data_IF_902991246122
#
_entry.id   IF_902991246122
#
_cell.length_a   1.000
_cell.length_b   1.000
_cell.length_c   1.000
_cell.angle_alpha   90.00
_cell.angle_beta   90.00
_cell.angle_gamma   90.00
#
_symmetry.space_group_name_H-M   'P 1'
#
loop_
_entity.id
_entity.type
_entity.pdbx_description
1 polymer ?
#
# COMPACT_ATOMS: atom_id res chain seq x y z
N UNK A 1 -33.20 -2.22 -2.88
CA UNK A 1 -32.58 -1.63 -1.96
C UNK A 1 -30.76 -2.43 -1.88
N UNK A 2 -30.07 -1.65 -2.28
CA UNK A 2 -28.97 -1.51 -1.95
C UNK A 2 -28.77 -2.35 -0.46
N UNK A 3 -28.27 -3.36 0.11
CA UNK A 3 -28.10 -4.18 1.42
C UNK A 3 -27.07 -3.49 1.87
N UNK A 4 -27.89 -2.83 2.71
CA UNK A 4 -27.47 -1.73 3.83
C UNK A 4 -25.89 -2.97 5.14
N UNK A 5 -25.79 -3.97 4.82
CA UNK A 5 -25.02 -4.84 5.45
C UNK A 5 -23.36 -5.41 4.74
N UNK A 6 -23.23 -4.66 3.80
CA UNK A 6 -22.05 -4.83 3.08
C UNK A 6 -21.05 -3.58 3.82
N UNK A 7 -20.22 -4.59 4.08
CA UNK A 7 -18.76 -3.74 5.02
C UNK A 7 -18.75 -2.84 4.23
N UNK A 8 -16.98 -2.12 3.93
CA UNK A 8 -16.68 -1.56 3.32
C UNK A 8 -15.91 -2.37 2.39
N UNK A 9 -15.57 -2.11 0.65
CA UNK A 9 -14.73 -2.72 0.01
C UNK A 9 -13.12 -2.85 0.60
N UNK A 10 -12.66 -3.73 0.25
CA UNK A 10 -11.26 -4.34 0.51
C UNK A 10 -10.71 -3.91 -0.89
N UNK A 11 -9.51 -2.98 -1.19
CA UNK A 11 -8.18 -2.88 -1.94
C UNK A 11 -7.38 -3.96 -1.84
N UNK A 12 -7.34 -4.92 -2.35
CA UNK A 12 -6.36 -5.82 -2.27
C UNK A 12 -5.01 -6.23 -3.52
N UNK A 13 -3.86 -6.64 -2.98
CA UNK A 13 -2.59 -6.43 -3.91
C UNK A 13 -3.21 -7.50 -5.44
N UNK A 14 -3.05 -7.21 -6.39
CA UNK A 14 -3.23 -8.00 -7.41
C UNK A 14 -2.22 -9.44 -7.14
N UNK A 15 -0.98 -9.57 -7.37
CA UNK A 15 -0.10 -10.43 -6.94
C UNK A 15 0.40 -11.37 -5.93
N UNK A 16 -0.50 -10.92 -4.48
CA UNK A 16 -0.57 -11.56 -3.26
C UNK A 16 -1.73 -11.71 -2.80
N UNK A 17 -2.54 -11.19 -2.90
CA UNK A 17 -4.03 -10.83 -2.25
C UNK A 17 -4.13 -10.28 -1.45
N UNK A 18 -3.01 -9.50 -0.59
CA UNK A 18 -2.46 -9.06 0.90
C UNK A 18 -3.66 -7.89 0.45
N UNK A 19 -4.36 -7.54 1.74
CA UNK A 19 -5.12 -6.09 1.87
C UNK A 19 -3.84 -4.88 2.02
N UNK A 20 -4.25 -4.31 1.15
CA UNK A 20 -3.70 -3.00 1.00
C UNK A 20 -4.76 -1.87 1.88
N UNK A 21 -5.67 -1.26 2.12
CA UNK A 21 -6.44 -0.46 2.35
C UNK A 21 -8.01 -0.48 2.42
N UNK A 22 -9.21 -0.02 2.75
CA UNK A 22 -10.60 -0.23 2.88
C UNK A 22 -10.74 1.03 1.82
N UNK A 23 -12.10 0.97 1.46
CA UNK A 23 -12.83 2.14 0.23
C UNK A 23 -13.72 3.02 1.53
N UNK A 24 -13.43 2.92 2.81
CA UNK A 24 -13.57 3.92 3.82
C UNK A 24 -12.76 4.86 4.14
N UNK A 25 -11.23 4.53 3.59
CA UNK A 25 -10.46 5.28 3.86
C UNK A 25 -10.50 6.38 2.59
N UNK A 26 -10.44 7.91 2.39
CA UNK A 26 -10.30 8.73 1.58
C UNK A 26 -9.57 8.57 0.48
N UNK A 27 -9.17 8.36 -0.82
CA UNK A 27 -8.28 7.91 -1.47
C UNK A 27 -8.44 8.64 -2.82
N UNK A 28 -8.00 9.24 -3.59
CA UNK A 28 -7.58 9.76 -4.91
C UNK A 28 -6.50 9.05 -6.09
N UNK A 29 -6.51 9.04 -7.32
CA UNK A 29 -6.47 8.61 -8.45
C UNK A 29 -4.78 10.21 -8.35
N UNK A 30 -3.46 9.67 -8.27
CA UNK A 30 -2.74 11.07 -8.22
C UNK A 30 -1.58 10.69 -9.85
N UNK A 31 -1.00 11.57 -10.39
CA UNK A 31 0.49 11.07 -11.08
C UNK A 31 -0.36 10.60 -12.29
N UNK A 32 -1.39 11.74 -12.84
CA UNK A 32 -1.89 11.04 -14.39
C UNK A 32 -2.96 9.42 -14.18
N UNK A 33 -3.11 9.19 -12.60
CA UNK A 33 -4.23 7.88 -12.31
C UNK A 33 -2.80 6.74 -12.27
N UNK A 34 -1.48 6.77 -12.32
CA UNK A 34 -0.71 5.54 -12.08
C UNK A 34 -0.96 5.09 -10.62
N UNK A 35 -1.19 5.84 -9.46
CA UNK A 35 -1.00 5.58 -8.21
C UNK A 35 -2.21 5.74 -7.40
N UNK A 36 -2.91 5.38 -6.56
CA UNK A 36 -3.74 5.57 -5.07
C UNK A 36 -3.12 6.42 -4.35
N UNK A 37 -3.39 7.83 -3.92
CA UNK A 37 -2.82 7.91 -2.82
C UNK A 37 -4.29 7.84 -1.77
N UNK A 38 -3.85 7.75 -0.81
CA UNK A 38 -5.09 7.24 0.64
C UNK A 38 -4.48 7.73 1.77
N UNK A 39 -5.40 8.51 2.09
CA UNK A 39 -5.12 9.89 2.97
C UNK A 39 -5.08 8.51 4.62
N UNK A 40 -4.48 8.65 5.64
CA UNK A 40 -4.79 8.66 6.69
C UNK A 40 -4.89 9.20 7.64
N UNK A 41 -5.17 8.77 8.76
CA UNK A 41 -5.78 9.10 10.54
C UNK A 41 -4.79 9.13 11.18
N UNK A 42 -4.45 9.98 12.10
CA UNK A 42 -3.55 9.45 13.44
C UNK A 42 -4.53 8.85 14.56
N UNK A 43 -5.74 9.21 14.65
CA UNK A 43 -6.80 9.27 16.01
C UNK A 43 -7.66 8.33 15.13
N UNK A 44 -7.54 7.29 14.13
CA UNK A 44 -8.77 6.59 13.45
C UNK A 44 -7.74 5.50 13.90
N UNK A 45 -6.15 5.44 13.95
CA UNK A 45 -4.93 4.53 13.96
C UNK A 45 -5.13 4.20 15.32
N UNK A 46 -5.14 4.81 16.48
CA UNK A 46 -4.98 4.66 18.16
C UNK A 46 -5.90 3.36 18.04
N UNK A 47 -7.67 3.84 17.44
CA UNK A 47 -8.19 2.96 17.68
C UNK A 47 -7.89 1.60 17.17
N UNK A 48 -7.31 1.50 16.07
CA UNK A 48 -7.49 0.41 15.51
C UNK A 48 -6.49 -0.22 16.17
N UNK A 49 -5.31 0.10 16.68
CA UNK A 49 -4.27 -0.85 17.47
C UNK A 49 -4.84 -0.70 18.67
N UNK A 50 -5.96 -0.16 19.33
CA UNK A 50 -7.08 -0.50 20.41
C UNK A 50 -7.48 -2.13 20.37
N UNK A 51 -7.63 -1.98 19.18
CA UNK A 51 -9.09 -3.29 18.82
C UNK A 51 -8.21 -4.76 18.44
N UNK A 52 -6.73 -4.44 18.31
CA UNK A 52 -5.98 -5.46 17.40
C UNK A 52 -4.98 -6.24 18.79
N UNK A 53 -4.82 -7.31 19.06
CA UNK A 53 -3.84 -7.76 20.37
C UNK A 53 -2.72 -7.21 20.42
N UNK A 54 -2.95 -7.50 21.80
CA UNK A 54 -1.85 -5.90 22.55
C UNK A 54 -0.43 -6.48 21.90
N UNK A 55 -0.12 -7.86 21.68
CA UNK A 55 1.54 -8.60 21.25
C UNK A 55 1.69 -7.46 19.71
N UNK A 56 1.27 -6.98 19.10
CA UNK A 56 1.76 -6.66 18.10
C UNK A 56 1.77 -5.26 18.37
N UNK A 57 1.30 -4.45 19.34
CA UNK A 57 0.88 -2.89 19.70
C UNK A 57 2.42 -2.93 20.10
N UNK A 58 2.72 -3.44 21.27
CA UNK A 58 4.06 -3.77 22.03
C UNK A 58 4.95 -3.96 20.81
N UNK A 59 5.43 -4.46 19.73
CA UNK A 59 6.07 -4.89 18.94
C UNK A 59 6.61 -3.86 18.04
N UNK A 60 5.52 -3.03 17.65
CA UNK A 60 5.89 -1.90 16.78
C UNK A 60 6.22 -0.79 17.84
N UNK A 61 5.19 -0.56 18.96
CA UNK A 61 5.74 0.31 19.64
C UNK A 61 7.06 0.19 20.38
N UNK A 62 7.95 -0.82 20.18
CA UNK A 62 9.81 -1.17 20.44
C UNK A 62 10.17 -0.62 19.64
N UNK A 63 10.02 -0.54 18.25
CA UNK A 63 10.76 -0.05 16.76
C UNK A 63 10.70 1.65 16.84
N UNK A 64 10.08 2.43 17.53
CA UNK A 64 10.15 3.80 17.61
C UNK A 64 9.30 4.59 16.58
N UNK A 65 8.79 4.26 15.97
CA UNK A 65 8.10 4.69 14.56
C UNK A 65 6.61 5.49 15.03
N UNK A 66 6.39 6.88 15.00
CA UNK A 66 4.64 7.32 15.16
C UNK A 66 4.10 6.94 14.12
N UNK A 67 4.55 6.27 13.09
CA UNK A 67 3.83 5.40 11.86
C UNK A 67 2.96 4.63 12.45
N UNK A 68 2.90 4.10 13.18
CA UNK A 68 2.07 2.97 13.53
C UNK A 68 0.61 2.99 14.08
N UNK A 69 0.29 4.50 14.44
CA UNK A 69 -0.91 5.22 14.75
C UNK A 69 -1.54 5.60 13.18
N UNK A 70 -1.14 5.74 12.12
CA UNK A 70 -1.43 5.93 10.93
C UNK A 70 -2.83 4.39 10.51
N UNK A 71 -3.89 4.60 10.67
CA UNK A 71 -5.08 4.10 10.66
C UNK A 71 -4.83 2.75 8.99
N UNK A 72 -4.31 3.56 7.91
CA UNK A 72 -4.07 2.94 6.37
C UNK A 72 -3.17 1.60 6.96
N UNK A 73 -2.09 1.49 7.41
CA UNK A 73 -1.29 1.25 7.85
C UNK A 73 -1.26 -0.06 9.07
N UNK A 74 -1.93 1.06 9.94
CA UNK A 74 -2.50 -0.47 11.43
C UNK A 74 -3.48 -1.28 10.98
N UNK A 75 -4.55 -0.86 10.21
CA UNK A 75 -5.72 -1.85 9.30
C UNK A 75 -5.34 -2.79 8.36
N UNK A 76 -4.29 -2.66 7.55
CA UNK A 76 -3.79 -3.32 6.98
C UNK A 76 -2.23 -4.11 7.42
N UNK A 77 -2.12 -3.85 8.07
CA UNK A 77 -0.90 -4.29 9.01
C UNK A 77 0.35 -4.28 8.14
N UNK A 78 0.33 -2.89 7.69
CA UNK A 78 1.74 -2.52 6.92
C UNK A 78 3.08 -3.09 7.32
N UNK A 79 4.03 -3.40 7.19
CA UNK A 79 5.46 -4.14 8.60
C UNK A 79 6.02 -2.97 6.99
N UNK A 80 6.89 -1.68 8.58
CA UNK A 80 8.13 -0.94 7.64
C UNK A 80 8.98 -1.75 7.17
N UNK A 81 10.05 -0.95 6.05
CA UNK A 81 10.87 -1.66 5.19
C UNK A 81 11.96 -0.34 5.57
N UNK A 82 12.86 -1.04 5.74
CA UNK A 82 14.08 0.18 5.82
C UNK A 82 15.21 -0.26 4.73
N UNK A 83 14.72 1.13 3.62
CA UNK A 83 15.14 0.99 2.18
C UNK A 83 16.64 1.91 1.87
N UNK A 84 17.51 1.86 1.90
CA UNK A 84 18.38 2.60 0.76
C UNK A 84 17.94 2.68 -0.62
N UNK A 85 18.75 4.14 -1.34
CA UNK A 85 18.39 4.09 -2.56
C UNK A 85 18.45 3.04 -4.03
N UNK A 86 19.31 2.21 -3.37
CA UNK A 86 19.33 0.81 -4.51
C UNK A 86 18.68 -0.02 -4.17
N UNK A 87 18.49 -0.46 -3.08
CA UNK A 87 17.68 -1.52 -2.15
C UNK A 87 16.24 -1.12 -3.15
N UNK A 88 15.80 0.17 -3.35
CA UNK A 88 14.18 1.04 -3.31
C UNK A 88 14.19 0.67 -4.77
N UNK A 89 15.50 0.83 -5.30
CA UNK A 89 15.31 0.85 -7.13
C UNK A 89 15.43 -0.90 -7.54
N UNK A 90 15.85 -1.45 -6.52
CA UNK A 90 15.92 -2.62 -7.01
C UNK A 90 14.58 -3.99 -6.32
N UNK A 91 13.94 -3.30 -5.61
CA UNK A 91 12.52 -3.87 -5.43
C UNK A 91 11.43 -3.17 -5.77
N UNK A 92 11.49 -2.00 -6.65
CA UNK A 92 10.81 -1.32 -6.82
C UNK A 92 10.58 -2.07 -8.87
N UNK A 93 11.93 -2.21 -8.95
CA UNK A 93 12.01 -3.17 -10.55
C UNK A 93 11.68 -4.62 -10.02
N UNK A 94 11.71 -5.09 -9.07
CA UNK A 94 11.39 -6.50 -9.58
C UNK A 94 9.88 -6.47 -9.05
N UNK A 95 9.46 -5.74 -8.26
CA UNK A 95 7.87 -5.50 -8.46
C UNK A 95 7.21 -5.14 -9.46
N UNK A 96 7.93 -4.27 -10.16
CA UNK A 96 6.93 -4.05 -11.31
C UNK A 96 7.82 -4.84 -12.78
N UNK A 97 8.35 -5.42 -12.38
CA UNK A 97 8.23 -6.71 -13.52
C UNK A 97 6.77 -7.43 -13.44
N UNK A 98 6.61 -8.62 -11.83
CA UNK A 98 6.16 -9.42 -11.66
C UNK A 98 4.47 -8.37 -12.12
N UNK A 99 4.36 -7.04 -11.85
CA UNK A 99 2.72 -6.48 -11.95
C UNK A 99 2.84 -6.31 -13.45
N UNK A 100 4.20 -5.75 -14.45
CA UNK A 100 3.86 -5.83 -15.81
C UNK A 100 3.62 -7.62 -16.29
N UNK A 101 3.99 -8.46 -15.65
CA UNK A 101 3.73 -9.82 -16.28
C UNK A 101 2.05 -9.90 -16.23
N UNK A 102 1.97 -9.49 -14.98
CA UNK A 102 0.19 -9.71 -14.49
C UNK A 102 -0.65 -8.78 -15.78
N UNK A 103 -0.52 -7.78 -15.62
CA UNK A 103 -1.20 -6.29 -16.41
C UNK A 103 -1.13 -7.14 -17.64
N UNK A 104 -0.15 -7.42 -18.55
CA UNK A 104 -0.10 -8.16 -20.39
C UNK A 104 -1.17 -8.87 -19.97
N UNK A 105 -1.17 -10.00 -19.28
CA UNK A 105 -1.79 -11.52 -19.56
C UNK A 105 -3.48 -11.40 -19.21
N UNK A 106 -3.75 -10.03 -18.29
CA UNK A 106 -4.69 -10.05 -18.39
C UNK A 106 -5.90 -9.00 -18.96
N UNK A 107 -4.62 -7.75 -19.16
CA UNK A 107 -5.00 -6.70 -19.95
C UNK A 107 -4.86 -5.99 -20.92
N UNK A 108 -3.59 -7.14 -21.42
CA UNK A 108 -2.69 -6.97 -22.86
C UNK A 108 -1.64 -6.11 -22.96
N UNK A 109 -0.80 -5.74 -24.25
CA UNK A 109 -0.09 -4.86 -23.96
C UNK A 109 0.13 -3.18 -23.90
N UNK A 110 -1.01 -3.10 -24.29
CA UNK A 110 -1.08 -1.05 -24.64
C UNK A 110 -1.16 -0.83 -22.97
N UNK A 111 -2.10 -1.52 -21.91
CA UNK A 111 -2.05 -1.36 -20.41
C UNK A 111 -0.84 -1.10 -19.82
N UNK A 112 0.06 -2.32 -20.20
CA UNK A 112 1.26 -2.63 -19.95
C UNK A 112 2.46 -1.33 -19.93
N UNK A 113 2.39 -1.04 -21.62
CA UNK A 113 2.96 -0.19 -21.61
C UNK A 113 2.79 1.65 -20.84
N UNK A 114 1.55 1.78 -20.52
CA UNK A 114 1.12 2.57 -20.01
C UNK A 114 1.73 2.70 -18.46
N UNK A 115 1.50 1.66 -17.75
CA UNK A 115 2.02 1.31 -16.51
C UNK A 115 3.33 1.60 -16.42
N UNK A 116 4.27 1.04 -17.60
CA UNK A 116 5.52 1.37 -17.51
C UNK A 116 6.01 2.60 -17.75
N UNK A 117 5.92 3.19 -18.34
CA UNK A 117 5.80 4.62 -18.73
C UNK A 117 5.47 5.55 -16.99
N UNK A 118 3.92 5.20 -16.78
CA UNK A 118 3.94 6.19 -15.47
C UNK A 118 4.69 5.90 -13.85
N UNK A 119 4.91 4.35 -13.73
CA UNK A 119 5.77 3.67 -13.05
C UNK A 119 6.90 4.54 -12.92
N UNK A 120 7.67 4.92 -14.13
CA UNK A 120 8.94 5.14 -14.08
C UNK A 120 9.27 6.86 -13.82
N UNK A 121 7.77 7.42 -14.45
CA UNK A 121 7.95 8.93 -14.01
C UNK A 121 7.44 8.84 -12.46
N UNK A 122 6.93 8.24 -11.65
CA UNK A 122 6.21 8.46 -10.29
C UNK A 122 7.85 7.69 -9.82
N UNK A 123 8.09 6.49 -9.81
CA UNK A 123 9.60 6.21 -9.69
C UNK A 123 11.17 7.63 -9.46
N UNK A 124 10.96 8.12 -9.97
CA UNK A 124 11.57 9.58 -10.56
C UNK A 124 10.98 10.55 -9.48
N UNK A 125 9.91 10.74 -9.37
CA UNK A 125 9.31 11.58 -8.18
C UNK A 125 9.31 11.10 -6.58
N UNK A 126 9.20 9.93 -6.66
CA UNK A 126 10.00 9.27 -4.68
C UNK A 126 11.32 9.64 -4.96
N UNK A 127 12.06 9.10 -6.00
CA UNK A 127 13.46 9.56 -5.86
C UNK A 127 14.07 10.58 -5.66
N UNK A 128 13.43 11.43 -5.82
CA UNK A 128 13.52 13.50 -5.62
C UNK A 128 13.36 13.26 -3.90
N UNK A 129 12.66 12.35 -3.32
CA UNK A 129 11.85 13.04 -2.16
C UNK A 129 12.08 11.82 -1.19
N UNK A 130 13.07 11.36 -1.66
CA UNK A 130 12.93 9.61 -0.56
C UNK A 130 13.66 9.93 0.76
N UNK A 131 14.44 10.90 1.13
CA UNK A 131 14.99 10.84 2.62
C UNK A 131 13.90 11.54 2.98
N UNK A 132 12.64 11.73 2.53
CA UNK A 132 11.10 12.30 2.97
C UNK A 132 10.12 11.23 3.09
N UNK A 133 10.77 10.12 2.84
CA UNK A 133 9.60 8.80 2.80
C UNK A 133 9.58 7.66 3.38
N UNK A 134 8.91 6.81 4.13
CA UNK A 134 8.89 5.80 4.56
C UNK A 134 8.35 5.05 3.98
N UNK A 135 8.46 3.54 3.87
CA UNK A 135 8.30 2.68 3.17
C UNK A 135 7.48 1.28 3.67
N UNK A 136 6.51 0.61 3.61
CA UNK A 136 6.03 0.06 4.22
C UNK A 136 5.70 -1.82 3.13
N UNK A 137 5.38 -2.82 3.37
CA UNK A 137 5.13 -3.58 2.68
C UNK A 137 4.03 -4.32 3.53
N UNK A 138 3.00 -5.48 2.79
CA UNK A 138 2.21 -6.34 3.50
C UNK A 138 2.85 -7.16 4.01
N UNK A 139 2.29 -8.22 5.40
CA UNK A 139 2.82 -8.97 6.20
C UNK A 139 2.93 -10.19 4.86
N UNK A 140 4.03 -10.87 4.95
CA UNK A 140 3.58 -12.13 4.21
C UNK A 140 2.52 -12.93 4.83
N UNK A 141 2.07 -13.91 3.85
CA UNK A 141 0.73 -14.94 3.73
C UNK A 141 1.33 -16.51 5.27
N UNK A 142 2.46 -16.13 4.65
CA UNK A 142 3.10 -17.63 6.35
C UNK A 142 3.88 -17.07 7.42
N UNK A 143 3.64 -15.65 7.84
CA UNK A 143 3.91 -14.79 9.38
C UNK A 143 5.42 -15.01 9.48
N UNK A 144 6.35 -15.65 8.81
CA UNK A 144 7.64 -15.24 9.54
C UNK A 144 8.34 -15.56 8.33
N UNK A 145 8.32 -14.77 7.34
CA UNK A 145 9.40 -15.06 6.24
C UNK A 145 9.17 -13.46 5.89
N UNK A 146 10.79 -13.23 5.26
CA UNK A 146 10.70 -11.48 4.57
C UNK A 146 9.60 -11.95 3.20
N UNK A 147 9.48 -10.92 3.50
CA UNK A 147 8.60 -10.66 2.20
C UNK A 147 9.06 -10.70 0.52
N UNK A 148 8.31 -11.08 -0.29
CA UNK A 148 9.01 -11.75 -1.19
C UNK A 148 8.91 -10.22 -2.03
N UNK A 149 10.52 -10.76 -2.91
CA UNK A 149 11.06 -9.39 -3.51
C UNK A 149 9.87 -8.52 -4.66
N UNK A 150 8.94 -9.37 -5.08
CA UNK A 150 7.73 -8.86 -5.63
C UNK A 150 6.70 -8.11 -4.72
N UNK A 151 6.71 -8.37 -3.72
CA UNK A 151 5.85 -7.63 -2.69
C UNK A 151 5.22 -5.98 -3.02
N UNK A 152 4.03 -5.68 -2.81
CA UNK A 152 3.83 -4.72 -3.45
C UNK A 152 4.58 -3.68 -1.92
N UNK A 153 5.11 -2.52 -2.87
CA UNK A 153 5.55 -1.22 -2.20
C UNK A 153 4.40 0.01 -1.78
N UNK A 154 4.33 0.05 -0.22
CA UNK A 154 3.36 1.22 0.17
C UNK A 154 4.39 2.30 0.62
N UNK A 155 4.22 3.42 0.09
CA UNK A 155 5.17 4.60 0.21
C UNK A 155 4.53 5.27 1.29
N UNK A 156 5.08 5.81 2.62
CA UNK A 156 4.31 6.94 3.44
C UNK A 156 4.80 7.44 2.89
N UNK A 157 4.16 9.35 2.53
CA UNK A 157 4.44 10.61 2.08
C UNK A 157 3.54 11.68 3.17
N UNK A 158 4.22 12.78 3.08
CA UNK A 158 3.53 13.83 4.11
C UNK A 158 3.26 15.07 2.67
N UNK A 159 1.81 15.61 2.70
CA UNK A 159 1.61 16.87 2.09
C UNK A 159 2.28 18.18 2.72
N UNK A 160 2.26 19.13 1.51
CA UNK A 160 3.12 20.04 1.82
C UNK A 160 2.76 20.60 3.32
N UNK A 161 1.50 20.35 3.57
CA UNK A 161 0.74 20.92 5.30
C UNK A 161 1.65 20.38 6.22
N UNK A 162 3.00 19.13 6.22
CA UNK A 162 3.73 18.66 6.90
C UNK A 162 3.15 17.82 8.12
N UNK A 163 1.55 17.40 7.92
CA UNK A 163 0.99 16.79 8.92
C UNK A 163 -0.28 16.01 8.31
N UNK A 164 -0.49 15.95 7.39
CA UNK A 164 -1.66 14.70 6.58
C UNK A 164 -0.48 13.55 6.10
N UNK A 165 -0.81 12.44 6.45
CA UNK A 165 -0.27 11.31 6.07
C UNK A 165 -0.62 10.70 4.62
N UNK A 166 0.22 10.32 3.72
CA UNK A 166 -0.76 9.93 2.65
C UNK A 166 -0.01 8.58 2.14
N UNK A 167 -0.47 7.33 1.87
CA UNK A 167 0.24 6.30 2.06
C UNK A 167 0.02 5.90 0.14
N UNK A 168 0.83 5.80 -0.72
CA UNK A 168 0.65 5.53 -2.01
C UNK A 168 0.58 3.98 -2.30
N UNK A 169 -0.16 3.79 -3.61
CA UNK A 169 -0.06 2.17 -4.33
C UNK A 169 -0.11 2.50 -5.45
N UNK A 170 0.78 1.74 -6.32
CA UNK A 170 0.65 1.85 -7.79
C UNK A 170 -1.14 1.22 -7.83
N UNK A 171 -1.55 1.75 -8.84
CA UNK A 171 -2.99 1.64 -9.42
C UNK A 171 -3.21 0.20 -9.79
N UNK A 172 -2.58 -0.22 -10.92
CA UNK A 172 -2.31 -1.67 -11.63
C UNK A 172 -2.08 -2.42 -10.32
N UNK A 173 -1.73 -2.19 -9.82
CA UNK A 173 -1.26 -3.43 -8.66
C UNK A 173 -2.50 -3.58 -7.33
N UNK A 174 -3.10 -3.24 -7.79
CA UNK A 174 -4.44 -3.13 -6.48
C UNK A 174 -6.00 -3.34 -7.35
N UNK A 175 -6.44 -3.68 -6.65
CA UNK A 175 -7.90 -4.58 -6.65
C UNK A 175 -8.89 -4.44 -6.10
N UNK A 176 -10.08 -3.88 -6.24
CA UNK A 176 -10.95 -3.93 -5.62
C UNK A 176 -11.70 -5.04 -5.19
N UNK A 177 -12.16 -5.69 -4.17
CA UNK A 177 -13.06 -6.77 -3.52
C UNK A 177 -13.61 -6.39 -2.98
N UNK A 178 -15.53 -6.06 -3.37
CA UNK A 178 -16.42 -6.16 -2.56
C UNK A 178 -16.69 -7.43 -1.73
N UNK A 179 -17.25 -7.12 -0.33
CA UNK A 179 -17.46 -8.35 0.60
C UNK A 179 -19.04 -9.30 -0.55
N UNK A 180 -18.85 -10.03 -1.31
CA UNK A 180 -19.67 -10.45 -1.88
C UNK A 180 -20.00 -11.62 -0.20
N UNK A 181 -21.42 -11.74 -0.38
CA UNK A 181 -22.39 -12.69 0.49
C UNK A 181 -21.63 -13.79 -0.33
N UNK A 182 -20.84 -14.66 0.71
CA UNK A 182 -20.36 -16.08 0.02
C UNK A 182 -21.76 -16.84 0.11
N UNK A 183 -21.77 -17.53 -1.51
CA UNK A 183 -23.22 -18.39 -1.73
C UNK A 183 -22.68 -20.19 -1.65
#
# INVERSE_FOLDING_TARGET
MPDADAGPAEYRCVLTGALLFHSDSPHELVEGGVAYAVRGSLDDGLEALAAGDGEQAAATAAAGFPTDVIDVIARARLQPLELDRPAFIQRWQAYLRALQAAVERDHGVERTERLALGAQIFAKKLLREFDELDFFTPPADSGDGPPPAAAPLAVLGYREDELTPYVYFLKEGVREVRGGANT
#
